data_IF_850097402416
#
_entry.id   IF_850097402416
#
_cell.length_a   1.000
_cell.length_b   1.000
_cell.length_c   1.000
_cell.angle_alpha   90.00
_cell.angle_beta   90.00
_cell.angle_gamma   90.00
#
_symmetry.space_group_name_H-M   'P 1'
#
loop_
_entity.id
_entity.type
_entity.pdbx_description
1 polymer ?
#
# COMPACT_ATOMS: atom_id res chain seq x y z
N UNK A 1 -7.17 -0.77 8.95
CA UNK A 1 -6.40 -0.07 9.44
C UNK A 1 -6.22 1.26 8.71
N UNK A 2 -6.16 2.47 9.62
CA UNK A 2 -5.82 3.68 8.74
C UNK A 2 -4.87 3.91 7.86
N UNK A 3 -5.26 4.50 6.70
CA UNK A 3 -4.16 4.25 5.83
C UNK A 3 -3.06 5.36 6.03
N UNK A 4 -2.17 5.00 5.91
CA UNK A 4 -0.78 5.95 6.42
C UNK A 4 0.57 5.31 5.58
N UNK A 5 1.14 6.10 4.86
CA UNK A 5 2.12 5.86 3.87
C UNK A 5 3.28 5.00 4.50
N UNK A 6 3.74 4.39 3.98
CA UNK A 6 4.75 3.51 4.71
C UNK A 6 5.99 3.75 4.06
N UNK A 7 6.37 4.85 4.04
CA UNK A 7 7.47 5.52 2.85
C UNK A 7 7.91 6.40 4.32
N UNK A 8 6.56 7.22 4.64
CA UNK A 8 6.98 8.60 5.07
C UNK A 8 5.64 8.54 6.36
N UNK A 9 5.76 9.58 7.42
CA UNK A 9 4.50 9.88 8.09
C UNK A 9 3.42 9.98 8.04
N UNK A 10 3.05 10.27 6.84
CA UNK A 10 1.92 11.05 6.16
C UNK A 10 0.17 9.97 6.38
N UNK A 11 -0.15 10.90 7.19
CA UNK A 11 -1.60 9.75 7.12
C UNK A 11 -2.71 11.05 7.04
N UNK A 12 -3.74 10.49 6.15
CA UNK A 12 -5.26 11.41 6.11
C UNK A 12 -5.47 12.10 7.35
N UNK A 13 -5.38 13.63 7.12
CA UNK A 13 -6.41 14.36 7.63
C UNK A 13 -7.21 15.37 7.18
N UNK A 14 -8.30 16.41 7.76
CA UNK A 14 -8.99 17.19 7.27
C UNK A 14 -8.36 17.85 5.78
N UNK A 15 -6.94 18.51 5.88
CA UNK A 15 -6.68 19.33 4.86
C UNK A 15 -5.80 18.66 4.00
N UNK A 16 -5.44 16.34 4.55
CA UNK A 16 -5.04 16.08 3.55
C UNK A 16 -5.74 14.81 3.06
N UNK A 17 -6.66 14.63 2.24
CA UNK A 17 -8.09 13.50 1.82
C UNK A 17 -7.38 12.37 1.46
N UNK A 18 -8.28 11.27 1.97
CA UNK A 18 -7.86 10.01 1.64
C UNK A 18 -7.86 9.59 -0.04
N UNK A 19 -7.73 10.77 -1.23
CA UNK A 19 -8.23 10.72 -2.15
C UNK A 19 -6.25 11.13 -2.91
N UNK A 20 -5.24 11.67 -1.64
CA UNK A 20 -4.05 11.55 -1.99
C UNK A 20 -3.15 10.63 -1.78
N UNK A 21 -3.86 9.18 -1.25
CA UNK A 21 -3.26 8.07 -0.68
C UNK A 21 -3.83 7.00 -1.92
N UNK A 22 -2.77 6.18 -2.28
CA UNK A 22 -2.98 4.70 -3.19
C UNK A 22 -2.72 4.30 -2.91
N UNK A 23 -3.71 2.76 -2.38
CA UNK A 23 -3.44 1.48 -1.86
C UNK A 23 -3.32 0.63 -2.99
N UNK A 24 -1.94 0.10 -2.95
CA UNK A 24 -1.30 -0.92 -4.28
C UNK A 24 -1.18 -2.17 -3.62
N UNK A 25 -1.71 -2.61 -4.31
CA UNK A 25 -2.03 -4.83 -4.63
C UNK A 25 -0.55 -5.36 -5.25
N UNK A 26 0.51 -5.76 -3.90
CA UNK A 26 1.42 -6.57 -4.13
C UNK A 26 1.07 -8.17 -4.21
N UNK A 27 1.76 -8.93 -4.54
CA UNK A 27 1.64 -10.25 -5.10
C UNK A 27 1.28 -11.09 -3.98
N UNK A 28 -0.28 -11.35 -3.65
CA UNK A 28 -0.71 -12.14 -2.55
C UNK A 28 0.35 -13.63 -2.26
N UNK A 29 0.48 -13.98 -1.11
CA UNK A 29 0.77 -14.98 -0.71
C UNK A 29 -0.71 -16.17 0.04
N UNK A 30 -1.45 -15.68 0.14
CA UNK A 30 -2.73 -16.71 0.22
C UNK A 30 -3.78 -16.08 -0.73
N UNK A 31 -4.77 -16.53 -0.66
CA UNK A 31 -6.13 -16.43 -1.51
C UNK A 31 -7.40 -16.12 -0.46
N UNK A 32 -7.82 -15.05 -0.86
CA UNK A 32 -8.78 -14.85 0.16
C UNK A 32 -10.23 -15.26 -0.48
N UNK A 33 -11.15 -15.85 0.64
CA UNK A 33 -12.84 -16.12 0.40
C UNK A 33 -13.36 -14.41 -0.76
N UNK A 34 -14.63 -14.63 -1.87
CA UNK A 34 -14.93 -13.78 -1.70
C UNK A 34 -15.84 -12.94 -1.52
N UNK A 35 -16.52 -13.66 -0.15
CA UNK A 35 -17.04 -12.72 1.27
C UNK A 35 -15.95 -12.04 2.51
N UNK A 36 -14.64 -12.61 2.08
CA UNK A 36 -13.94 -11.96 3.28
C UNK A 36 -13.64 -10.28 3.64
N UNK A 37 -14.10 -9.95 4.63
CA UNK A 37 -13.70 -8.62 4.56
C UNK A 37 -12.64 -8.28 6.11
N UNK A 38 -11.76 -7.56 5.26
CA UNK A 38 -10.26 -7.09 6.00
C UNK A 38 -9.45 -6.30 4.98
N UNK A 39 -8.45 -6.16 5.72
CA UNK A 39 -7.24 -5.16 4.68
C UNK A 39 -6.35 -6.36 3.86
N UNK A 40 -5.87 -6.96 3.30
CA UNK A 40 -5.05 -7.77 2.45
C UNK A 40 -3.63 -7.43 3.07
N UNK A 41 -2.86 -8.78 3.14
CA UNK A 41 -1.30 -8.39 3.84
C UNK A 41 -0.53 -7.79 2.88
N UNK A 42 -0.64 -8.23 1.41
CA UNK A 42 0.16 -7.34 0.60
C UNK A 42 -0.18 -6.29 -0.04
N UNK A 43 -1.70 -5.79 0.88
CA UNK A 43 -2.21 -4.25 -0.07
C UNK A 43 -1.39 -3.25 1.10
N UNK A 44 -0.60 -2.26 0.73
CA UNK A 44 0.18 -1.42 1.36
C UNK A 44 -0.21 0.21 0.60
N UNK A 45 -0.26 1.09 1.41
CA UNK A 45 -0.74 2.49 1.28
C UNK A 45 0.60 3.34 1.13
N UNK A 46 0.56 4.47 0.03
CA UNK A 46 1.47 5.05 -0.15
C UNK A 46 0.68 6.36 -0.35
N UNK A 47 1.44 7.96 -0.01
CA UNK A 47 0.83 8.98 -0.29
C UNK A 47 1.44 9.37 -1.83
N UNK A 48 0.31 10.13 -3.07
CA UNK A 48 0.87 10.57 -4.18
C UNK A 48 2.28 10.76 -4.20
N UNK A 49 2.98 11.15 -3.35
CA UNK A 49 4.70 11.72 -3.62
C UNK A 49 5.61 10.18 -3.65
N UNK A 50 5.20 9.22 -2.91
CA UNK A 50 5.65 8.13 -3.27
C UNK A 50 4.96 6.70 -3.44
N UNK A 51 3.91 6.63 -4.21
CA UNK A 51 2.99 5.60 -5.23
C UNK A 51 4.23 5.40 -6.16
N UNK A 52 4.62 6.17 -7.10
CA UNK A 52 5.62 6.01 -7.99
C UNK A 52 6.33 4.95 -7.88
N UNK A 53 7.20 5.04 -6.16
CA UNK A 53 8.37 4.21 -5.95
C UNK A 53 8.30 3.01 -6.14
N UNK A 54 7.19 2.02 -6.26
CA UNK A 54 6.63 0.72 -6.52
C UNK A 54 6.04 0.45 -8.05
N UNK A 55 5.86 1.13 -8.62
CA UNK A 55 6.04 1.00 -9.95
C UNK A 55 7.04 0.12 -10.81
N UNK A 56 6.09 -1.14 -10.85
CA UNK A 56 7.07 -2.32 -11.52
C UNK A 56 7.60 -3.37 -10.97
N UNK A 57 6.98 -3.36 -9.80
CA UNK A 57 7.37 -3.94 -8.31
C UNK A 57 6.29 -4.67 -7.76
N UNK A 58 4.83 -5.02 -8.56
CA UNK A 58 3.58 -5.23 -7.80
C UNK A 58 3.74 -7.15 -7.91
N UNK A 59 4.84 -7.29 -8.63
CA UNK A 59 4.95 -9.10 -9.21
C UNK A 59 5.59 -9.46 -7.72
N UNK A 60 6.41 -8.63 -6.93
CA UNK A 60 6.94 -9.32 -5.79
C UNK A 60 5.98 -8.87 -4.46
N UNK A 61 6.17 -9.57 -3.26
CA UNK A 61 5.58 -9.26 -2.31
C UNK A 61 5.55 -7.99 -1.34
N UNK A 62 4.90 -7.72 -0.97
CA UNK A 62 4.98 -6.10 -0.09
C UNK A 62 6.35 -6.04 0.69
N UNK A 63 7.02 -6.85 1.40
CA UNK A 63 8.27 -7.02 1.60
C UNK A 63 9.46 -6.73 0.88
N UNK A 64 9.31 -7.61 -0.19
CA UNK A 64 10.22 -7.77 -0.78
C UNK A 64 10.77 -6.42 -2.05
N UNK A 65 9.10 -5.62 -2.20
CA UNK A 65 9.07 -4.37 -2.65
C UNK A 65 9.30 -3.05 -1.98
N UNK A 66 9.61 -3.54 -0.77
CA UNK A 66 9.88 -2.58 0.20
C UNK A 66 11.30 -2.56 0.64
N UNK A 67 12.22 -3.89 0.46
CA UNK A 67 13.40 -3.69 0.35
C UNK A 67 14.23 -3.51 -0.28
N UNK A 68 12.99 -3.05 -1.39
CA UNK A 68 13.71 -2.06 -3.05
C UNK A 68 13.55 -0.92 -3.05
N UNK A 69 12.90 0.11 -1.99
CA UNK A 69 12.66 1.06 -2.05
C UNK A 69 13.54 2.19 -0.54
N UNK A 70 13.45 1.18 0.07
CA UNK A 70 14.17 1.98 1.18
C UNK A 70 15.81 2.21 0.59
#
# INVERSE_FOLDING_TARGET
>A
MPPMCVVCPRSPRRDRPLAEFTLVYFRETRTYPEDWVGHPENAVWFCDDHAHLVEGLTDLTADEALERIK
#
